data_IF_830916154808
#
_entry.id   IF_830916154808
#
_cell.length_a   1.000
_cell.length_b   1.000
_cell.length_c   1.000
_cell.angle_alpha   90.00
_cell.angle_beta   90.00
_cell.angle_gamma   90.00
#
_symmetry.space_group_name_H-M   'P 1'
#
loop_
_entity.id
_entity.type
_entity.pdbx_description
1 polymer ?
#
# COMPACT_ATOMS: atom_id res chain seq x y z
N UNK A 1 -18.72 -0.18 35.55
CA UNK A 1 -18.43 0.26 34.26
C UNK A 1 -17.23 0.45 33.44
N UNK A 2 -17.05 -1.12 32.73
CA UNK A 2 -15.73 -1.32 32.20
C UNK A 2 -15.82 -0.72 30.19
N UNK A 3 -15.48 0.16 30.13
CA UNK A 3 -15.20 1.40 28.79
C UNK A 3 -14.55 -0.56 27.96
N UNK A 4 -15.50 -0.06 26.86
CA UNK A 4 -14.90 -0.86 25.66
C UNK A 4 -13.96 -0.35 24.68
N UNK A 5 -12.91 -0.12 25.03
CA UNK A 5 -12.09 0.70 23.71
C UNK A 5 -12.10 0.00 22.68
N UNK A 6 -13.30 -0.45 21.56
CA UNK A 6 -13.19 -1.15 20.66
C UNK A 6 -12.69 0.00 19.44
N UNK A 7 -11.57 -1.01 19.37
CA UNK A 7 -11.24 -1.03 17.71
C UNK A 7 -11.20 -0.40 16.78
N UNK A 8 -10.26 0.91 16.55
CA UNK A 8 -10.07 1.85 15.12
C UNK A 8 -9.13 1.29 14.77
N UNK A 9 -8.76 0.01 14.28
CA UNK A 9 -7.16 -0.28 13.61
C UNK A 9 -7.51 -1.16 12.56
N UNK A 10 -8.82 -1.15 11.88
CA UNK A 10 -9.48 -1.67 10.58
C UNK A 10 -9.62 -0.79 9.81
N UNK A 11 -8.74 -0.06 9.44
CA UNK A 11 -8.20 0.86 7.67
C UNK A 11 -7.26 0.66 7.09
N UNK A 12 -6.39 0.25 7.42
CA UNK A 12 -5.09 -0.02 6.80
C UNK A 12 -4.88 -1.21 5.45
N UNK A 13 -5.96 -1.63 5.14
CA UNK A 13 -6.25 -2.90 4.59
C UNK A 13 -6.70 -2.51 2.80
N UNK A 14 -6.82 -1.10 2.71
CA UNK A 14 -7.25 -1.14 1.19
C UNK A 14 -6.22 -0.96 0.45
N UNK A 15 -5.89 -1.57 -0.44
CA UNK A 15 -5.05 -1.80 -1.45
C UNK A 15 -4.17 -1.85 -1.70
N UNK A 16 -3.82 -3.71 -2.00
CA UNK A 16 -2.89 -4.35 -2.59
C UNK A 16 -1.68 -3.65 -4.10
N UNK A 17 -1.06 -2.35 -3.86
CA UNK A 17 -0.24 -1.66 -5.03
C UNK A 17 0.44 -1.71 -4.22
N UNK A 18 1.22 -2.68 -3.34
CA UNK A 18 2.58 -2.18 -2.98
C UNK A 18 3.72 -2.34 -4.05
N UNK A 19 4.27 -1.29 -4.30
CA UNK A 19 4.87 -0.64 -5.88
C UNK A 19 6.01 0.34 -4.85
N UNK A 20 7.54 -0.50 -4.74
CA UNK A 20 8.75 0.22 -4.72
C UNK A 20 9.09 0.89 -5.83
N UNK A 21 9.66 2.23 -5.41
CA UNK A 21 10.55 2.96 -6.52
C UNK A 21 11.74 3.60 -5.81
N UNK A 22 12.86 3.46 -6.56
CA UNK A 22 14.45 3.50 -5.39
C UNK A 22 15.26 3.10 -6.78
N UNK A 23 15.99 2.87 -6.36
CA UNK A 23 17.50 2.97 -7.20
C UNK A 23 18.19 1.22 -6.79
N UNK A 24 18.72 0.33 -7.68
CA UNK A 24 19.23 -0.65 -7.67
C UNK A 24 20.86 -0.24 -8.02
N UNK A 25 21.81 -0.46 -6.60
CA UNK A 25 22.90 -0.68 -7.05
C UNK A 25 23.75 -1.47 -7.04
N UNK A 26 24.36 -1.96 -8.11
CA UNK A 26 24.90 -3.25 -8.52
C UNK A 26 26.50 -3.17 -8.23
N UNK A 27 27.08 -3.96 -7.60
CA UNK A 27 28.27 -3.64 -7.19
C UNK A 27 29.40 -4.49 -7.59
N UNK A 28 28.75 -5.95 -8.90
CA UNK A 28 29.34 -6.40 -9.66
C UNK A 28 28.81 -7.30 -10.55
N UNK A 29 29.16 -7.20 -12.05
CA UNK A 29 27.77 -7.83 -12.98
C UNK A 29 27.13 -9.01 -12.18
N UNK A 30 25.66 -8.82 -12.70
CA UNK A 30 24.79 -9.98 -11.78
C UNK A 30 23.98 -10.26 -13.00
N UNK A 31 23.50 -11.55 -13.13
CA UNK A 31 22.70 -12.16 -13.94
C UNK A 31 21.51 -12.93 -13.88
N UNK A 32 20.60 -12.17 -13.35
CA UNK A 32 19.15 -12.27 -12.65
C UNK A 32 18.19 -13.26 -13.37
N UNK A 33 18.23 -14.60 -13.65
CA UNK A 33 17.30 -15.60 -13.94
C UNK A 33 16.23 -15.86 -13.00
N UNK A 34 14.93 -16.15 -13.90
CA UNK A 34 13.95 -16.33 -13.67
C UNK A 34 13.67 -17.72 -14.70
N UNK A 35 12.83 -18.67 -14.30
CA UNK A 35 11.93 -19.74 -15.30
C UNK A 35 11.50 -18.98 -16.44
N UNK A 36 11.31 -18.16 -16.62
CA UNK A 36 10.18 -17.49 -17.86
C UNK A 36 11.70 -15.96 -18.59
N UNK A 37 12.12 -14.98 -17.45
CA UNK A 37 12.94 -14.12 -18.01
C UNK A 37 14.59 -13.85 -17.41
N UNK A 38 15.20 -13.52 -17.80
CA UNK A 38 16.54 -12.94 -17.94
C UNK A 38 16.94 -11.79 -17.87
N UNK A 39 17.76 -10.98 -16.50
CA UNK A 39 18.14 -10.01 -16.57
C UNK A 39 19.83 -9.73 -16.42
N UNK A 40 20.67 -9.17 -17.15
CA UNK A 40 21.89 -9.19 -16.87
C UNK A 40 22.31 -7.46 -16.89
N UNK A 41 22.97 -7.29 -15.60
CA UNK A 41 23.07 -5.75 -15.30
C UNK A 41 24.35 -5.53 -14.64
N UNK A 42 25.14 -4.64 -15.99
CA UNK A 42 26.35 -4.33 -15.56
C UNK A 42 26.86 -3.71 -14.12
N UNK A 43 28.14 -3.50 -13.43
CA UNK A 43 28.10 -2.73 -12.29
C UNK A 43 27.60 -1.09 -12.53
N UNK A 44 26.84 -0.69 -11.62
CA UNK A 44 26.18 0.84 -11.95
C UNK A 44 24.78 0.94 -10.77
N UNK A 45 24.18 2.08 -11.22
CA UNK A 45 22.84 2.71 -10.17
C UNK A 45 22.01 2.61 -11.27
N UNK A 46 20.99 1.68 -10.98
CA UNK A 46 19.69 1.93 -11.76
C UNK A 46 18.37 2.08 -11.04
N UNK A 47 17.64 3.18 -11.89
CA UNK A 47 16.49 3.30 -11.60
C UNK A 47 15.54 2.03 -11.21
N UNK A 48 15.19 1.30 -10.01
CA UNK A 48 14.71 0.06 -10.33
C UNK A 48 12.92 0.59 -9.99
N UNK A 49 12.48 -0.81 -10.37
CA UNK A 49 10.58 -0.65 -9.73
C UNK A 49 10.34 -2.27 -9.02
N UNK A 50 10.19 -2.47 -7.55
CA UNK A 50 9.37 -3.81 -7.47
C UNK A 50 7.96 -3.65 -7.11
N UNK A 51 7.64 -4.42 -7.72
CA UNK A 51 6.05 -4.38 -7.21
C UNK A 51 5.47 -6.20 -6.94
N UNK A 52 5.09 -6.06 -5.60
CA UNK A 52 4.66 -7.09 -4.88
C UNK A 52 3.14 -8.00 -6.12
N UNK A 53 3.16 -8.74 -6.47
CA UNK A 53 1.47 -8.83 -7.47
C UNK A 53 0.73 -9.86 -6.73
N UNK A 54 0.02 -10.04 -5.58
CA UNK A 54 -0.52 -10.55 -5.06
C UNK A 54 0.35 -11.66 -3.90
N UNK A 55 -0.04 -12.89 -3.56
CA UNK A 55 1.24 -12.64 -2.26
C UNK A 55 2.17 -13.93 -2.50
N UNK A 56 2.83 -13.75 -3.76
CA UNK A 56 3.05 -14.62 -4.40
C UNK A 56 4.06 -14.34 -5.55
N UNK A 57 4.15 -13.24 -5.85
CA UNK A 57 4.95 -12.47 -7.05
C UNK A 57 5.23 -10.85 -6.88
N UNK A 58 6.63 -11.29 -7.36
CA UNK A 58 7.53 -9.81 -7.58
C UNK A 58 7.89 -9.77 -8.89
N UNK A 59 7.54 -8.27 -8.98
CA UNK A 59 7.85 -8.23 -10.38
C UNK A 59 9.04 -7.02 -10.31
N UNK A 60 10.33 -6.80 -10.93
CA UNK A 60 11.18 -6.30 -10.68
C UNK A 60 11.26 -5.72 -12.37
N UNK A 61 11.26 -4.28 -12.20
CA UNK A 61 11.64 -3.47 -13.50
C UNK A 61 12.52 -2.86 -13.81
N UNK A 62 13.67 -2.91 -14.04
CA UNK A 62 15.42 -2.01 -13.69
C UNK A 62 15.40 -1.89 -15.43
N UNK A 63 16.17 -0.86 -15.46
CA UNK A 63 16.69 -0.61 -16.77
C UNK A 63 15.51 -1.17 -18.28
N UNK A 64 14.13 -0.67 -17.89
CA UNK A 64 13.44 -0.97 -19.17
C UNK A 64 12.72 -2.56 -19.44
N UNK A 65 13.78 -3.63 -18.46
CA UNK A 65 13.50 -4.65 -18.51
C UNK A 65 12.76 -5.32 -17.53
N UNK A 66 11.94 -6.00 -17.82
CA UNK A 66 11.20 -6.64 -16.49
C UNK A 66 11.35 -8.18 -16.34
N UNK A 67 11.24 -8.81 -14.96
CA UNK A 67 11.71 -9.94 -13.86
C UNK A 67 10.92 -10.34 -13.57
N UNK A 68 9.70 -11.57 -13.76
CA UNK A 68 8.65 -11.65 -12.49
C UNK A 68 9.70 -13.21 -11.80
N UNK A 69 9.58 -12.81 -10.43
CA UNK A 69 10.12 -13.92 -9.02
C UNK A 69 8.45 -14.40 -9.14
N UNK A 70 8.41 -15.97 -8.68
CA UNK A 70 7.47 -16.36 -8.00
C UNK A 70 8.01 -16.92 -6.65
N UNK A 71 7.35 -17.27 -5.82
CA UNK A 71 7.56 -16.83 -4.27
C UNK A 71 6.50 -18.79 -3.65
N UNK A 72 6.93 -19.69 -3.17
CA UNK A 72 6.24 -20.49 -2.08
C UNK A 72 5.25 -20.08 -1.68
N UNK A 73 4.44 -20.72 -1.80
CA UNK A 73 2.40 -20.37 -1.15
C UNK A 73 2.89 -19.75 0.58
N UNK A 74 3.48 -20.42 0.76
CA UNK A 74 3.76 -20.34 2.65
C UNK A 74 4.72 -18.87 3.23
N UNK A 75 4.93 -18.29 1.89
CA UNK A 75 5.92 -17.18 1.97
C UNK A 75 4.75 -16.01 2.62
N UNK A 76 5.01 -15.29 3.61
CA UNK A 76 4.16 -13.66 3.74
C UNK A 76 5.77 -12.44 4.06
N UNK A 77 5.12 -11.71 3.20
CA UNK A 77 6.13 -10.71 3.28
C UNK A 77 5.49 -9.96 4.81
N UNK A 78 6.73 -9.72 5.57
CA UNK A 78 6.11 -9.17 6.66
C UNK A 78 5.79 -7.48 6.82
N UNK A 79 5.14 -7.35 7.67
CA UNK A 79 4.63 -5.46 7.55
C UNK A 79 5.69 -4.99 7.78
N UNK A 80 6.74 -5.09 9.25
CA UNK A 80 7.86 -4.48 9.41
C UNK A 80 8.60 -5.75 10.21
N UNK A 81 10.14 -5.31 9.43
CA UNK A 81 11.19 -6.62 9.86
C UNK A 81 12.15 -6.74 8.83
N UNK A 82 12.55 -8.23 9.50
CA UNK A 82 13.99 -8.68 7.98
C UNK A 82 12.93 -9.71 7.35
N UNK A 83 13.51 -10.08 6.39
CA UNK A 83 13.04 -10.94 5.69
C UNK A 83 14.11 -12.15 4.63
N UNK A 84 13.75 -13.09 4.58
CA UNK A 84 15.02 -13.97 3.60
C UNK A 84 13.89 -14.51 2.57
N UNK A 85 14.62 -14.72 1.45
CA UNK A 85 14.35 -15.66 0.76
C UNK A 85 14.98 -16.03 -0.05
N UNK A 86 15.29 -17.76 0.22
CA UNK A 86 16.23 -18.60 -0.31
C UNK A 86 16.02 -18.45 -1.95
N UNK A 87 17.13 -18.98 -2.48
CA UNK A 87 16.96 -19.49 -4.13
C UNK A 87 16.41 -20.45 -4.43
N UNK A 88 16.07 -21.44 -3.13
CA UNK A 88 15.15 -22.99 -3.20
C UNK A 88 13.60 -22.88 -3.27
N UNK A 89 13.40 -21.30 -2.90
CA UNK A 89 11.90 -21.27 -2.55
C UNK A 89 11.44 -20.09 -3.51
N UNK A 90 12.27 -19.60 -4.21
CA UNK A 90 12.25 -18.56 -5.21
C UNK A 90 12.39 -19.54 -6.74
N UNK A 91 11.83 -18.82 -7.99
CA UNK A 91 12.34 -19.09 -8.88
C UNK A 91 13.69 -17.95 -9.47
N UNK A 92 14.36 -17.57 -8.45
CA UNK A 92 15.15 -16.63 -9.07
C UNK A 92 16.69 -17.41 -8.43
N UNK A 93 17.73 -17.30 -9.25
CA UNK A 93 19.20 -17.76 -9.31
C UNK A 93 19.92 -17.24 -7.64
N UNK A 94 19.46 -16.36 -7.18
CA UNK A 94 20.03 -15.35 -5.71
C UNK A 94 18.96 -15.52 -5.01
N UNK A 95 19.39 -15.65 -3.42
CA UNK A 95 19.07 -15.06 -2.62
C UNK A 95 19.21 -13.74 -1.76
N UNK A 96 17.32 -13.73 -1.72
CA UNK A 96 16.71 -12.13 -1.28
C UNK A 96 16.64 -12.04 0.05
N UNK A 97 18.12 -10.95 0.91
CA UNK A 97 17.68 -10.64 2.11
C UNK A 97 17.06 -9.29 1.89
N UNK A 98 16.16 -9.22 2.91
CA UNK A 98 15.35 -7.85 2.71
C UNK A 98 14.71 -7.16 4.36
N UNK A 99 14.67 -5.66 4.13
CA UNK A 99 14.01 -5.20 5.04
C UNK A 99 12.80 -4.56 4.83
N UNK A 100 11.92 -3.85 5.44
CA UNK A 100 10.71 -3.32 5.83
C UNK A 100 10.60 -2.76 6.97
N UNK A 101 11.07 -1.25 7.07
CA UNK A 101 10.72 -0.29 8.37
C UNK A 101 9.43 0.49 7.68
N UNK A 102 8.38 0.39 8.64
CA UNK A 102 7.51 1.33 8.45
C UNK A 102 7.30 2.15 10.05
N UNK A 103 7.43 3.45 9.82
CA UNK A 103 7.49 4.78 10.25
C UNK A 103 5.92 5.43 10.31
N UNK A 104 5.17 5.24 11.13
CA UNK A 104 3.99 6.44 11.72
C UNK A 104 4.49 7.87 12.58
N UNK A 105 4.44 8.50 11.77
CA UNK A 105 4.20 10.24 12.43
C UNK A 105 2.97 10.43 12.63
N UNK A 106 2.26 10.73 13.72
CA UNK A 106 1.33 11.02 14.20
C UNK A 106 1.03 12.25 13.93
N UNK A 107 0.44 13.26 13.24
CA UNK A 107 0.07 14.30 13.00
C UNK A 107 -1.00 14.93 14.20
N UNK A 108 -0.86 16.92 14.28
CA UNK A 108 -2.27 16.75 15.60
C UNK A 108 -3.62 16.75 14.64
N UNK A 109 -4.40 16.50 16.06
CA UNK A 109 -5.50 16.91 15.88
C UNK A 109 -6.31 18.11 15.21
N UNK A 110 -6.90 18.06 13.85
CA UNK A 110 -7.70 18.91 13.58
C UNK A 110 -9.48 18.91 13.38
N UNK A 111 -9.82 19.95 13.91
CA UNK A 111 -11.09 20.09 13.78
C UNK A 111 -11.78 21.09 12.46
N UNK A 112 -12.75 20.54 11.82
CA UNK A 112 -13.39 21.33 10.77
C UNK A 112 -14.39 20.82 10.39
N UNK A 113 -15.43 21.47 9.80
CA UNK A 113 -17.02 21.53 9.24
C UNK A 113 -16.39 21.03 7.45
N UNK A 114 -16.75 19.96 7.65
CA UNK A 114 -17.09 19.35 5.92
C UNK A 114 -17.79 19.36 5.75
N UNK A 115 -18.15 19.40 4.23
CA UNK A 115 -19.47 19.03 3.56
C UNK A 115 -19.88 18.02 3.69
N UNK A 116 -21.51 17.52 3.53
CA UNK A 116 -21.74 16.37 3.75
C UNK A 116 -23.32 16.30 2.81
N UNK A 117 -23.83 15.19 2.70
CA UNK A 117 -25.33 15.12 2.20
C UNK A 117 -26.26 14.56 3.09
N UNK A 118 -27.48 15.19 3.38
CA UNK A 118 -28.78 14.60 3.95
C UNK A 118 -29.90 13.87 2.91
N UNK A 119 -29.89 12.74 3.18
CA UNK A 119 -31.24 12.40 2.05
C UNK A 119 -32.39 12.26 2.94
N UNK A 120 -33.22 12.87 2.11
CA UNK A 120 -34.80 13.31 3.06
C UNK A 120 -35.95 12.74 1.66
N UNK A 121 -36.54 11.33 2.82
CA UNK A 121 -37.98 11.30 2.16
C UNK A 121 -38.84 12.48 1.10
N UNK A 122 -38.87 12.65 0.23
CA UNK A 122 -40.38 13.44 -0.12
C UNK A 122 -41.34 12.79 -0.77
N UNK A 123 -42.55 12.74 -0.62
CA UNK A 123 -43.74 12.13 -0.83
C UNK A 123 -43.99 13.17 -1.89
N UNK A 124 -43.95 12.36 -3.55
CA UNK A 124 -44.45 13.15 -4.82
C UNK A 124 -45.66 12.36 -4.78
N UNK A 125 -47.08 13.05 -5.13
CA UNK A 125 -47.93 12.43 -6.25
C UNK A 125 -48.22 13.00 -7.49
N UNK A 126 -48.64 12.26 -7.86
CA UNK A 126 -48.96 12.24 -9.44
C UNK A 126 -50.41 12.72 -9.57
N UNK A 127 -50.79 13.84 -10.03
CA UNK A 127 -52.16 14.52 -10.20
C UNK A 127 -53.18 13.50 -11.31
N UNK A 128 -52.27 13.60 -12.49
CA UNK A 128 -52.49 12.67 -13.45
C UNK A 128 -53.33 10.95 -12.82
N UNK A 129 -52.08 10.42 -12.49
CA UNK A 129 -51.84 8.89 -12.46
C UNK A 129 -52.97 8.72 -11.01
N UNK A 130 -52.87 9.68 -9.88
CA UNK A 130 -53.28 8.96 -8.33
C UNK A 130 -52.53 8.61 -7.50
N UNK A 131 -51.77 8.37 -7.93
CA UNK A 131 -50.17 7.39 -7.19
C UNK A 131 -49.32 8.24 -6.45
N UNK A 132 -49.12 7.85 -5.02
CA UNK A 132 -48.11 8.53 -4.15
C UNK A 132 -46.93 7.95 -4.35
N UNK A 133 -45.59 8.12 -4.38
CA UNK A 133 -44.07 7.78 -4.39
C UNK A 133 -43.36 8.31 -3.75
N UNK A 134 -42.57 7.57 -2.62
CA UNK A 134 -41.57 8.60 -1.90
C UNK A 134 -40.49 8.20 -3.01
N UNK A 135 -39.73 9.69 -2.78
CA UNK A 135 -38.40 9.91 -3.21
C UNK A 135 -37.62 10.11 -2.25
N UNK A 136 -36.25 10.35 -2.63
CA UNK A 136 -34.92 10.09 -1.73
C UNK A 136 -34.16 11.18 -2.24
N UNK A 137 -34.48 12.69 -1.92
CA UNK A 137 -33.81 13.99 -2.27
C UNK A 137 -32.76 14.04 -1.55
N UNK A 138 -31.71 14.44 -2.18
CA UNK A 138 -30.19 14.55 -1.68
C UNK A 138 -30.09 16.04 -1.21
N UNK A 139 -29.77 16.42 -0.37
CA UNK A 139 -29.50 18.11 0.41
C UNK A 139 -28.42 18.12 0.85
N UNK A 140 -27.30 19.48 0.32
CA UNK A 140 -26.31 19.80 1.26
C UNK A 140 -26.39 19.89 2.52
N UNK A 141 -25.41 19.54 3.59
CA UNK A 141 -25.01 20.07 4.57
C UNK A 141 -23.94 20.33 5.05
N UNK A 142 -23.45 20.44 6.41
CA UNK A 142 -22.59 20.20 7.04
C UNK A 142 -21.96 19.27 8.21
N UNK A 143 -21.20 19.08 8.27
CA UNK A 143 -21.00 18.51 9.29
C UNK A 143 -19.72 18.59 10.48
N UNK A 144 -19.55 18.66 11.55
CA UNK A 144 -17.81 18.84 12.33
C UNK A 144 -17.13 17.77 12.20
N UNK A 145 -15.86 17.75 12.07
CA UNK A 145 -14.85 16.41 12.24
C UNK A 145 -13.59 16.82 12.61
N UNK A 146 -13.24 15.85 13.45
CA UNK A 146 -12.08 15.69 14.12
C UNK A 146 -11.39 14.70 13.04
N UNK A 147 -9.79 15.27 13.03
CA UNK A 147 -9.71 14.28 12.13
C UNK A 147 -7.85 14.84 12.00
N UNK A 148 -7.00 13.55 12.31
CA UNK A 148 -5.48 14.19 12.06
C UNK A 148 -4.55 13.22 10.48
N UNK A 149 -4.08 14.06 10.40
CA UNK A 149 -3.48 13.69 9.06
C UNK A 149 -2.13 12.79 9.48
N UNK A 150 -1.67 11.40 9.34
CA UNK A 150 -0.35 10.57 9.45
C UNK A 150 0.05 10.55 8.06
N UNK A 151 1.56 10.63 8.60
CA UNK A 151 2.57 10.28 7.84
C UNK A 151 3.00 8.78 7.97
N UNK A 152 3.33 8.49 6.72
CA UNK A 152 3.20 7.03 6.80
C UNK A 152 4.70 6.58 5.98
N UNK A 153 6.11 6.37 6.54
CA UNK A 153 7.46 6.72 5.69
C UNK A 153 7.66 4.61 5.29
N UNK A 154 7.97 4.36 4.34
CA UNK A 154 8.26 3.21 4.38
C UNK A 154 9.51 2.89 3.63
N UNK A 155 10.65 2.19 4.75
CA UNK A 155 11.91 2.19 3.77
C UNK A 155 12.19 0.62 3.49
N UNK A 156 12.52 0.01 2.49
CA UNK A 156 12.07 -1.25 1.85
C UNK A 156 13.68 -1.69 1.05
N UNK A 157 14.40 -1.89 2.22
CA UNK A 157 15.29 -2.61 1.22
C UNK A 157 15.66 -4.13 0.72
N UNK A 158 15.90 -4.23 -0.16
CA UNK A 158 16.60 -5.88 -0.77
C UNK A 158 17.71 -5.86 -1.37
N UNK A 159 18.46 -6.61 -0.55
CA UNK A 159 20.15 -7.31 -0.79
C UNK A 159 19.62 -8.81 -1.25
N UNK A 160 20.65 -8.84 -3.26
CA UNK A 160 20.46 -9.99 -4.27
C UNK A 160 21.87 -10.50 -3.69
N UNK A 161 21.93 -11.66 -3.16
CA UNK A 161 23.09 -12.67 -2.83
C UNK A 161 23.36 -14.39 -2.93
N UNK A 162 24.79 -14.47 -3.07
CA UNK A 162 24.82 -15.68 -3.44
C UNK A 162 26.21 -15.94 -2.54
N UNK A 163 26.03 -17.45 -1.92
CA UNK A 163 27.18 -17.94 -1.16
C UNK A 163 28.02 -17.04 -0.17
N UNK A 164 27.01 -16.11 0.26
CA UNK A 164 27.32 -15.67 1.47
C UNK A 164 27.93 -14.32 0.60
N UNK A 165 28.05 -13.75 -0.73
CA UNK A 165 28.45 -12.30 -1.35
C UNK A 165 26.96 -11.45 -1.92
N UNK A 166 26.94 -9.96 -1.44
CA UNK A 166 26.06 -9.39 -2.07
C UNK A 166 26.70 -8.53 -3.27
N UNK A 167 25.47 -8.97 -4.30
CA UNK A 167 25.88 -8.54 -5.82
C UNK A 167 25.50 -7.05 -6.25
N UNK A 168 24.18 -7.23 -5.39
CA UNK A 168 23.31 -5.67 -5.41
C UNK A 168 22.29 -5.59 -4.15
N UNK A 169 22.15 -4.15 -4.25
CA UNK A 169 21.30 -4.05 -3.38
C UNK A 169 20.76 -2.94 -4.03
N UNK A 170 18.93 -2.75 -3.59
CA UNK A 170 18.01 -2.33 -4.36
C UNK A 170 17.29 -1.26 -2.40
N UNK A 171 17.15 -0.45 -2.79
CA UNK A 171 16.73 0.81 -1.60
C UNK A 171 15.40 1.63 -2.22
N UNK A 172 14.38 1.56 -1.67
CA UNK A 172 13.61 2.39 -1.57
C UNK A 172 12.88 3.22 -0.87
N UNK A 173 12.47 4.54 -0.82
CA UNK A 173 11.45 5.12 0.24
C UNK A 173 10.08 5.75 -0.25
N UNK A 174 9.14 5.04 0.32
CA UNK A 174 7.60 5.83 0.09
C UNK A 174 7.64 6.57 1.48
N UNK A 175 6.68 7.77 1.09
CA UNK A 175 6.18 8.17 2.16
C UNK A 175 4.40 8.43 1.38
N UNK A 176 3.51 8.24 2.25
CA UNK A 176 2.07 8.19 2.54
C UNK A 176 1.70 9.12 3.36
N UNK A 177 0.44 9.78 2.40
CA UNK A 177 -0.25 10.86 3.74
C UNK A 177 -1.54 9.81 4.01
N UNK A 178 -2.10 10.00 5.32
CA UNK A 178 -3.30 9.15 5.48
C UNK A 178 -3.74 9.94 6.44
N UNK A 179 -5.45 10.57 6.12
CA UNK A 179 -6.16 11.14 7.21
C UNK A 179 -7.06 10.43 7.36
N UNK A 180 -7.19 10.18 8.75
CA UNK A 180 -7.50 9.47 10.22
C UNK A 180 -8.42 9.93 10.38
N UNK A 181 -9.94 9.59 10.34
CA UNK A 181 -10.61 10.52 11.09
C UNK A 181 -11.18 9.75 12.32
N UNK A 182 -11.21 11.26 13.29
CA UNK A 182 -11.83 10.06 14.75
C UNK A 182 -12.64 10.72 15.43
N UNK A 183 -13.54 11.67 14.53
CA UNK A 183 -14.65 12.21 15.02
C UNK A 183 -15.45 12.40 13.57
N UNK A 184 -17.11 12.31 13.05
CA UNK A 184 -17.43 12.60 12.68
C UNK A 184 -19.34 13.01 13.23
N UNK A 185 -19.14 14.07 13.16
CA UNK A 185 -20.45 14.49 13.50
C UNK A 185 -21.76 14.18 12.72
N UNK A 186 -22.98 14.82 13.14
CA UNK A 186 -23.98 14.18 12.56
C UNK A 186 -24.39 15.50 11.41
N UNK A 187 -24.16 15.05 10.33
CA UNK A 187 -24.89 16.26 8.55
C UNK A 187 -25.71 17.11 9.43
N UNK A 188 -25.74 18.31 9.39
CA UNK A 188 -26.63 19.21 9.70
C UNK A 188 -27.11 20.02 8.68
N UNK A 189 -27.85 21.31 8.37
CA UNK A 189 -28.14 22.02 7.34
C UNK A 189 -27.32 23.64 7.97
#
# INVERSE_FOLDING_TARGET
MRFFTFALLLGLLVGCKTEFKGTLSVDSEVELKSKDDNISLAKGEYNAKLKFIGKRKLKILVAGEKLTVKFDEKFKLPRNGEFTLDKADTSLNYDLHGTITTDVERGPIRHRDEFCEITIPEVICSRRRGHCTTVYRRYPGRRFVEYRDDIISKVFKIDVADAGQTYSTFDATSRDYDRVYLYHGRCGF
#
